data_IF_001575481749
#
_entry.id   IF_001575481749
#
_cell.length_a   1.000
_cell.length_b   1.000
_cell.length_c   1.000
_cell.angle_alpha   90.00
_cell.angle_beta   90.00
_cell.angle_gamma   90.00
#
_symmetry.space_group_name_H-M   'P 1'
#
loop_
_entity.id
_entity.type
_entity.pdbx_description
1 polymer ?
#
# COMPACT_ATOMS: atom_id res chain seq x y z
N UNK A 1 -14.11 15.58 7.08
CA UNK A 1 -15.29 14.72 6.54
C UNK A 1 -14.64 13.71 6.53
N UNK A 2 -15.09 12.57 7.92
CA UNK A 2 -15.00 11.16 8.02
C UNK A 2 -16.04 10.31 7.13
N UNK A 3 -15.03 9.29 6.89
CA UNK A 3 -15.89 8.72 5.49
C UNK A 3 -16.50 8.22 5.98
N UNK A 4 -17.86 7.76 5.90
CA UNK A 4 -18.98 7.12 6.16
C UNK A 4 -18.46 5.30 6.19
N UNK A 5 -18.73 4.37 7.25
CA UNK A 5 -18.47 3.32 7.12
C UNK A 5 -19.48 2.80 6.54
N UNK A 6 -19.59 1.81 5.27
CA UNK A 6 -20.96 0.89 4.81
C UNK A 6 -20.81 -0.20 6.28
N UNK A 7 -22.10 -0.64 5.84
CA UNK A 7 -22.22 -1.70 7.27
C UNK A 7 -21.03 -3.59 6.65
N UNK A 8 -20.81 -2.97 5.54
CA UNK A 8 -20.07 -4.43 5.03
C UNK A 8 -18.33 -4.44 5.72
N UNK A 9 -18.25 -3.43 6.29
CA UNK A 9 -16.81 -2.94 7.64
C UNK A 9 -16.59 -3.66 8.75
N UNK A 10 -17.70 -3.99 9.01
CA UNK A 10 -17.51 -4.41 10.91
C UNK A 10 -16.86 -5.98 10.89
N UNK A 11 -16.10 -6.79 9.94
CA UNK A 11 -14.95 -7.62 9.96
C UNK A 11 -13.68 -7.54 9.95
N UNK A 12 -13.53 -6.41 9.76
CA UNK A 12 -12.05 -5.43 9.51
C UNK A 12 -11.89 -4.13 10.45
N UNK A 13 -11.01 -4.21 11.31
CA UNK A 13 -10.21 -2.98 12.04
C UNK A 13 -9.64 -2.85 11.41
N UNK A 14 -9.84 -1.21 11.29
CA UNK A 14 -8.89 -0.28 10.42
C UNK A 14 -8.15 0.56 11.32
N UNK A 15 -6.63 0.28 11.10
CA UNK A 15 -5.69 0.79 12.27
C UNK A 15 -5.48 2.13 11.16
N UNK A 16 -4.92 3.33 12.04
CA UNK A 16 -4.12 4.31 11.68
C UNK A 16 -2.73 4.53 11.98
N UNK A 17 -2.01 4.48 11.02
CA UNK A 17 -0.51 4.73 11.45
C UNK A 17 -0.19 6.32 11.28
N UNK A 18 0.35 6.78 12.91
CA UNK A 18 0.41 8.42 12.33
C UNK A 18 1.79 9.01 12.53
N UNK A 19 2.47 9.45 11.24
CA UNK A 19 3.56 9.49 10.82
C UNK A 19 4.15 11.19 11.46
N UNK A 20 4.98 11.09 12.45
CA UNK A 20 5.54 12.44 13.07
C UNK A 20 7.08 12.55 12.71
N UNK A 21 7.02 13.82 12.36
CA UNK A 21 8.59 14.46 11.67
C UNK A 21 8.91 15.47 13.14
N UNK A 22 9.29 15.18 14.16
CA UNK A 22 9.52 16.54 15.35
C UNK A 22 9.96 17.41 14.56
N UNK A 23 11.39 17.32 13.96
CA UNK A 23 12.32 18.03 13.18
C UNK A 23 13.01 17.69 11.95
N UNK A 24 13.19 18.53 11.11
CA UNK A 24 14.21 17.92 9.94
C UNK A 24 15.38 17.15 10.66
N UNK A 25 16.07 16.21 10.07
CA UNK A 25 16.60 15.47 10.83
C UNK A 25 16.53 14.52 11.83
N UNK A 26 15.67 14.14 12.24
CA UNK A 26 14.76 13.46 13.05
C UNK A 26 14.25 12.21 12.60
N UNK A 27 14.26 10.84 13.24
CA UNK A 27 13.99 9.58 12.67
C UNK A 27 12.47 9.72 12.92
N UNK A 28 12.20 9.38 11.91
CA UNK A 28 10.33 9.55 11.26
C UNK A 28 9.87 8.40 12.98
N UNK A 29 9.10 8.70 14.05
CA UNK A 29 8.71 8.09 14.64
C UNK A 29 6.92 7.63 14.17
N UNK A 30 6.89 6.46 14.49
CA UNK A 30 5.88 5.42 13.60
C UNK A 30 4.65 5.39 15.24
N UNK A 31 4.04 6.21 14.90
CA UNK A 31 2.56 5.71 16.23
C UNK A 31 1.22 4.53 15.22
N UNK A 32 1.39 3.62 15.63
CA UNK A 32 0.38 2.96 15.98
C UNK A 32 -1.34 2.66 16.24
N UNK A 33 -2.11 3.65 16.16
CA UNK A 33 -3.62 3.28 16.71
C UNK A 33 -4.19 2.07 16.36
N UNK A 34 -4.67 1.44 17.20
CA UNK A 34 -5.20 0.26 17.47
C UNK A 34 -4.71 -0.91 17.73
N UNK A 35 -5.22 -1.94 17.64
CA UNK A 35 -4.19 -3.27 18.30
C UNK A 35 -4.22 -4.25 16.79
N UNK A 36 -2.39 -4.71 16.88
CA UNK A 36 -2.26 -5.25 15.61
C UNK A 36 -1.24 -6.44 15.93
N UNK A 37 -1.33 -6.84 17.60
CA UNK A 37 -1.25 -8.12 18.01
C UNK A 37 -2.00 -9.10 17.49
N UNK A 38 -0.95 -10.54 16.67
CA UNK A 38 -0.99 -11.76 16.27
C UNK A 38 -2.35 -11.27 15.74
N UNK A 39 -2.25 -10.20 14.46
CA UNK A 39 -3.06 -10.21 13.09
C UNK A 39 -1.91 -9.97 11.98
N UNK A 40 -2.71 -10.38 10.78
CA UNK A 40 -2.08 -9.83 9.63
C UNK A 40 -2.58 -8.69 8.66
N UNK A 41 -1.25 -7.91 9.13
CA UNK A 41 -1.75 -6.42 8.61
C UNK A 41 -1.84 -6.09 7.25
N UNK A 42 -3.03 -5.31 6.54
CA UNK A 42 -2.89 -4.87 5.21
C UNK A 42 -2.34 -3.24 5.41
N UNK A 43 -1.30 -2.90 4.59
CA UNK A 43 -1.11 -1.26 4.41
C UNK A 43 -1.87 -1.14 3.10
N UNK A 44 -2.45 0.00 2.61
CA UNK A 44 -2.86 0.71 1.70
C UNK A 44 -1.92 2.31 1.58
N UNK A 45 -1.45 1.99 0.77
CA UNK A 45 -1.18 3.82 0.14
C UNK A 45 -1.46 3.74 -1.34
N UNK A 46 -1.47 5.60 -2.13
CA UNK A 46 -1.69 6.05 -3.10
C UNK A 46 -0.40 5.66 -4.20
N UNK A 47 1.04 6.04 -3.25
CA UNK A 47 2.56 6.35 -4.26
C UNK A 47 3.60 5.70 -2.98
N UNK A 48 4.09 4.73 -3.59
CA UNK A 48 5.78 4.62 -3.15
C UNK A 48 6.52 5.18 -3.77
N UNK A 49 7.68 5.86 -3.61
CA UNK A 49 9.04 5.88 -4.25
C UNK A 49 9.86 5.25 -3.39
N UNK A 50 10.67 5.99 -2.49
CA UNK A 50 11.69 5.23 -1.94
C UNK A 50 11.92 4.17 -1.13
N UNK A 51 10.15 3.85 -0.51
CA UNK A 51 10.05 2.83 -0.01
C UNK A 51 10.56 2.59 1.12
N UNK A 52 11.27 4.03 2.00
CA UNK A 52 11.98 4.18 3.05
C UNK A 52 10.29 3.78 4.44
N UNK A 53 9.89 4.94 4.14
CA UNK A 53 8.55 5.33 4.57
C UNK A 53 8.04 3.79 5.27
N UNK A 54 7.18 3.44 3.99
CA UNK A 54 6.55 2.14 3.82
C UNK A 54 7.11 0.61 4.75
N UNK A 55 8.47 0.81 4.17
CA UNK A 55 9.43 -0.74 5.21
C UNK A 55 9.24 -0.16 6.65
N UNK A 56 9.62 1.34 7.32
CA UNK A 56 9.58 1.29 8.42
C UNK A 56 8.63 1.14 8.78
N UNK A 57 7.49 1.59 8.43
CA UNK A 57 5.84 1.07 9.35
C UNK A 57 5.36 0.24 8.94
N UNK A 58 6.05 -0.95 8.12
CA UNK A 58 6.17 -2.52 8.64
C UNK A 58 6.55 -2.99 9.66
N UNK A 59 8.02 -2.81 9.66
CA UNK A 59 8.83 -2.79 10.51
C UNK A 59 8.36 -2.35 12.20
N UNK A 60 7.47 -1.38 11.81
CA UNK A 60 6.51 -1.01 13.54
C UNK A 60 5.59 -2.23 13.59
N UNK A 61 5.03 -2.46 12.59
CA UNK A 61 3.97 -2.95 12.86
C UNK A 61 4.38 -4.71 12.69
N UNK A 62 5.48 -5.34 13.12
CA UNK A 62 5.89 -6.21 12.95
C UNK A 62 6.39 -6.40 14.37
N UNK A 63 6.95 -5.19 15.30
CA UNK A 63 7.71 -4.69 16.54
C UNK A 63 6.48 -4.77 17.25
N UNK A 64 5.32 -4.48 17.07
CA UNK A 64 4.02 -4.19 18.18
C UNK A 64 3.28 -5.90 17.51
N UNK A 65 3.71 -6.76 17.26
CA UNK A 65 3.04 -8.30 17.09
C UNK A 65 2.05 -8.46 16.34
N UNK A 66 2.48 -7.24 14.95
CA UNK A 66 1.81 -8.22 13.64
C UNK A 66 2.48 -9.46 12.96
N UNK A 67 2.01 -10.53 12.85
CA UNK A 67 1.94 -11.62 12.11
C UNK A 67 3.01 -11.59 10.91
N UNK A 68 1.89 -10.59 10.11
CA UNK A 68 2.95 -10.82 8.59
C UNK A 68 2.05 -9.20 8.36
N UNK A 69 2.93 -8.31 7.09
CA UNK A 69 2.31 -7.17 6.47
C UNK A 69 2.35 -7.57 5.28
N UNK A 70 1.38 -7.10 5.21
CA UNK A 70 1.33 -6.74 3.01
C UNK A 70 0.67 -5.58 2.96
N UNK A 71 2.03 -5.24 1.40
CA UNK A 71 1.29 -3.56 1.16
C UNK A 71 0.71 -3.79 0.26
N UNK A 72 -0.51 -2.92 -0.49
CA UNK A 72 -0.94 -2.56 -1.51
C UNK A 72 -0.98 -0.87 -1.69
N UNK A 73 -0.39 -0.34 -3.07
CA UNK A 73 -0.01 0.93 -3.20
C UNK A 73 -0.55 1.32 -4.91
N UNK A 74 -1.30 2.04 -5.25
CA UNK A 74 -1.76 1.83 -6.43
C UNK A 74 -0.20 2.61 -7.59
N UNK A 75 0.58 3.32 -7.27
CA UNK A 75 1.57 4.22 -8.24
C UNK A 75 2.64 3.73 -7.46
N UNK A 76 3.99 2.58 -8.19
CA UNK A 76 5.10 1.83 -7.44
C UNK A 76 6.04 2.60 -8.73
N UNK A 77 5.95 3.98 -7.73
CA UNK A 77 7.63 4.51 -8.48
C UNK A 77 9.07 3.85 -8.65
N UNK A 78 9.22 3.20 -7.26
CA UNK A 78 9.92 2.25 -6.73
C UNK A 78 11.65 2.61 -6.82
N UNK A 79 11.80 4.24 -6.83
CA UNK A 79 13.21 4.80 -7.11
C UNK A 79 13.85 4.39 -5.83
N UNK A 80 15.43 4.95 -7.16
CA UNK A 80 16.35 4.82 -5.76
C UNK A 80 16.61 3.59 -5.07
N UNK A 81 16.96 2.26 -5.44
CA UNK A 81 17.05 0.98 -4.54
C UNK A 81 15.94 0.92 -3.63
N UNK A 82 14.81 1.33 -4.28
CA UNK A 82 13.64 0.96 -3.09
C UNK A 82 13.02 -0.80 -3.08
N UNK A 83 13.76 -1.21 -3.83
CA UNK A 83 12.86 -2.88 -4.46
C UNK A 83 13.95 -3.73 -3.21
N UNK A 84 15.39 -3.19 -3.64
CA UNK A 84 16.39 -3.93 -2.62
C UNK A 84 15.83 -3.83 -1.49
N UNK A 85 15.49 -2.14 -0.26
CA UNK A 85 14.75 -2.05 0.65
C UNK A 85 13.74 -2.86 0.72
N UNK A 86 13.16 -3.00 -0.03
CA UNK A 86 11.48 -3.59 0.02
C UNK A 86 11.56 -5.24 -0.09
N UNK A 87 12.61 -5.82 -0.61
CA UNK A 87 13.50 -7.13 -0.58
C UNK A 87 13.89 -7.61 0.85
N UNK A 88 14.45 -6.17 1.80
CA UNK A 88 15.05 -6.76 2.69
C UNK A 88 14.22 -6.44 4.33
N UNK A 89 12.65 -5.51 3.40
CA UNK A 89 12.46 -5.34 4.78
C UNK A 89 11.32 -6.29 5.65
N UNK A 90 10.63 -6.13 6.16
CA UNK A 90 9.88 -7.56 7.14
C UNK A 90 8.33 -7.27 6.08
N UNK A 91 8.21 -6.42 4.99
CA UNK A 91 6.83 -6.86 3.96
C UNK A 91 7.04 -8.37 3.60
N UNK A 92 6.40 -9.09 3.77
CA UNK A 92 5.60 -10.50 2.92
C UNK A 92 5.08 -9.89 1.18
N UNK A 93 4.95 -9.06 1.06
CA UNK A 93 4.36 -8.31 -0.20
C UNK A 93 4.38 -6.91 -0.37
N UNK A 94 4.48 -6.54 -1.60
CA UNK A 94 4.30 -5.22 -2.14
C UNK A 94 3.47 -5.50 -3.15
N UNK A 95 2.08 -5.05 -3.30
CA UNK A 95 1.44 -5.30 -4.28
C UNK A 95 1.48 -3.56 -5.52
N UNK A 96 2.22 -3.48 -6.47
CA UNK A 96 1.45 -2.51 -6.96
C UNK A 96 0.31 -2.35 -8.39
N UNK A 97 -0.07 -1.23 -8.92
CA UNK A 97 -0.59 -1.76 -10.32
C UNK A 97 0.91 -1.28 -11.55
N UNK A 98 0.38 -1.47 -12.93
CA UNK A 98 1.07 -1.62 -14.04
C UNK A 98 0.65 0.29 -14.38
N UNK A 99 0.40 0.78 -13.36
CA UNK A 99 0.08 2.56 -13.51
C UNK A 99 1.35 3.33 -13.82
N UNK A 100 2.21 2.29 -13.19
CA UNK A 100 3.98 2.76 -14.09
C UNK A 100 4.46 1.56 -13.83
N UNK A 101 5.11 1.36 -15.62
CA UNK A 101 6.11 0.56 -15.51
C UNK A 101 7.26 -0.33 -15.33
N UNK A 102 6.86 -2.12 -14.63
CA UNK A 102 7.92 -2.42 -13.99
C UNK A 102 9.64 -2.43 -14.68
N UNK A 103 10.23 -1.57 -14.01
CA UNK A 103 11.61 -2.05 -13.89
C UNK A 103 11.89 -3.44 -13.88
N UNK A 104 13.22 -3.46 -14.46
CA UNK A 104 13.63 -5.23 -14.63
C UNK A 104 14.10 -5.81 -12.96
N UNK A 105 14.60 -4.27 -12.13
CA UNK A 105 14.51 -4.70 -10.74
C UNK A 105 13.19 -5.36 -9.99
N UNK A 106 12.50 -4.61 -10.48
CA UNK A 106 10.81 -4.82 -10.39
C UNK A 106 10.51 -6.55 -10.14
N UNK A 107 10.54 -6.66 -11.61
CA UNK A 107 10.00 -7.45 -12.85
C UNK A 107 10.62 -9.24 -11.67
N UNK A 108 12.14 -8.94 -11.42
CA UNK A 108 12.85 -10.39 -10.75
C UNK A 108 12.76 -10.38 -9.24
N UNK A 109 12.13 -9.26 -8.42
CA UNK A 109 12.03 -9.07 -7.44
C UNK A 109 11.00 -10.25 -6.70
N UNK A 110 11.18 -11.09 -5.70
CA UNK A 110 10.10 -11.90 -5.19
C UNK A 110 8.90 -11.42 -4.91
N UNK A 111 9.25 -10.40 -3.63
CA UNK A 111 8.01 -10.17 -2.87
C UNK A 111 7.45 -8.78 -3.96
N UNK A 112 7.67 -8.53 -4.55
CA UNK A 112 6.67 -7.21 -5.72
C UNK A 112 6.06 -7.80 -6.89
N UNK A 113 4.59 -7.62 -6.52
CA UNK A 113 3.73 -8.34 -7.57
C UNK A 113 3.00 -6.87 -8.19
N UNK A 114 2.85 -7.07 -9.25
CA UNK A 114 2.11 -6.23 -10.35
C UNK A 114 0.69 -6.60 -10.61
N UNK A 115 -0.45 -5.91 -10.24
CA UNK A 115 -1.34 -5.32 -11.17
C UNK A 115 -1.99 -5.04 -12.29
N UNK A 116 -2.61 -5.61 -13.08
CA UNK A 116 -2.58 -4.80 -14.10
C UNK A 116 -4.38 -4.26 -13.74
N UNK A 117 -4.43 -2.47 -14.02
CA UNK A 117 -5.82 -1.99 -14.37
C UNK A 117 -6.04 -1.79 -15.42
N UNK A 118 -5.30 -2.12 -16.31
CA UNK A 118 -6.34 -2.11 -17.98
C UNK A 118 -7.72 -2.64 -17.97
N UNK A 119 -8.05 -3.43 -17.18
CA UNK A 119 -9.52 -4.24 -17.57
C UNK A 119 -10.46 -2.77 -16.73
N UNK A 120 -9.76 -2.71 -15.68
CA UNK A 120 -11.02 -1.39 -14.96
C UNK A 120 -10.95 -0.31 -15.72
N UNK A 121 -9.48 0.27 -16.64
CA UNK A 121 -9.47 1.41 -17.31
C UNK A 121 -10.53 1.20 -18.89
N UNK A 122 -10.37 0.05 -19.11
CA UNK A 122 -11.00 -0.28 -20.66
C UNK A 122 -12.13 -0.22 -20.40
N UNK A 123 -12.92 -0.73 -19.13
CA UNK A 123 -14.34 -0.85 -18.82
C UNK A 123 -15.11 0.88 -18.71
N UNK A 124 -13.85 1.41 -17.93
CA UNK A 124 -14.22 3.34 -17.43
C UNK A 124 -14.29 3.99 -18.81
N UNK A 125 -13.68 3.58 -19.80
CA UNK A 125 -13.38 3.99 -21.19
C UNK A 125 -14.55 3.66 -21.92
N UNK A 126 -15.17 2.10 -22.06
CA UNK A 126 -16.46 1.63 -22.73
C UNK A 126 -17.60 2.69 -21.92
N UNK A 127 -18.01 2.65 -20.97
CA UNK A 127 -18.80 3.23 -19.90
C UNK A 127 -18.79 4.44 -20.17
N UNK A 128 -17.77 5.16 -20.41
CA UNK A 128 -18.12 6.65 -20.93
C UNK A 128 -18.23 6.72 -22.30
N UNK A 129 -17.80 6.00 -23.07
CA UNK A 129 -18.33 5.91 -24.69
C UNK A 129 -20.05 5.94 -24.77
N UNK A 130 -20.34 4.71 -23.42
CA UNK A 130 -21.72 4.69 -24.07
C UNK A 130 -22.89 5.03 -23.28
N UNK A 131 -22.05 5.89 -22.67
CA UNK A 131 -22.77 7.38 -21.60
C UNK A 131 -23.43 6.79 -20.59
N UNK A 132 -22.53 5.65 -19.77
CA UNK A 132 -23.40 4.69 -18.58
C UNK A 132 -21.92 5.26 -17.66
N UNK A 133 -23.12 5.28 -16.73
CA UNK A 133 -22.47 5.67 -15.14
C UNK A 133 -21.29 4.67 -14.78
N UNK A 134 -19.52 5.38 -14.51
CA UNK A 134 -18.78 4.53 -14.11
C UNK A 134 -18.58 4.51 -12.31
N UNK A 135 -19.94 4.53 -11.71
CA UNK A 135 -19.60 4.77 -10.17
C UNK A 135 -20.05 3.83 -9.54
N UNK A 136 -20.48 2.48 -10.37
CA UNK A 136 -20.59 1.35 -9.93
C UNK A 136 -19.19 0.31 -10.20
N UNK A 137 -18.24 0.48 -11.19
CA UNK A 137 -17.07 0.22 -10.76
C UNK A 137 -16.04 0.25 -9.45
N UNK A 138 -16.67 0.98 -8.29
CA UNK A 138 -16.12 1.33 -7.72
C UNK A 138 -16.97 0.99 -5.88
#
# INVERSE_FOLDING_TARGET
>A
THPRSSAASDVYKRQIIDKRRPKAGVSEVMNIIGDVDKRHCIMVDDIVDSGGTLCNAAAALIDAGAISVDAYVTHGVLSGGAVSRVASSPLSSLVTTDSIPATEAVRVARNVRHLSVAPLLGEAIRRINEERSVSTLF
#
